data_IF_371392391144
#
_entry.id   IF_371392391144
#
_cell.length_a   1.000
_cell.length_b   1.000
_cell.length_c   1.000
_cell.angle_alpha   90.00
_cell.angle_beta   90.00
_cell.angle_gamma   90.00
#
_symmetry.space_group_name_H-M   'P 1'
#
loop_
_entity.id
_entity.type
_entity.pdbx_description
1 polymer ?
#
# COMPACT_ATOMS: atom_id res chain seq x y z
N UNK A 1 0.06 -8.67 10.59
CA UNK A 1 0.53 -8.93 8.49
C UNK A 1 -0.44 -9.20 7.55
N UNK A 2 -0.46 -8.21 6.88
CA UNK A 2 -1.20 -7.96 5.67
C UNK A 2 -0.10 -7.56 4.37
N UNK A 3 1.10 -7.13 4.38
CA UNK A 3 2.09 -6.89 3.79
C UNK A 3 2.73 -8.50 2.87
N UNK A 4 3.07 -8.93 1.92
CA UNK A 4 4.24 -9.59 1.12
C UNK A 4 5.03 -8.97 0.50
N UNK A 5 6.10 -9.10 0.37
CA UNK A 5 6.92 -9.39 -1.04
C UNK A 5 6.58 -10.02 -1.89
N UNK A 6 7.00 -9.18 -2.92
CA UNK A 6 6.51 -10.39 -4.16
C UNK A 6 7.70 -9.71 -5.20
N UNK A 7 8.87 -8.79 -4.99
CA UNK A 7 9.61 -8.36 -5.86
C UNK A 7 10.69 -8.02 -5.27
N UNK A 8 12.31 -8.00 -5.58
CA UNK A 8 13.16 -7.46 -5.49
C UNK A 8 12.52 -5.49 -4.15
N UNK A 9 12.48 -5.08 -3.39
CA UNK A 9 11.80 -4.01 -3.17
C UNK A 9 10.22 -3.64 -3.03
N UNK A 10 9.86 -4.76 -3.54
CA UNK A 10 8.20 -4.51 -4.29
C UNK A 10 7.31 -5.19 -3.39
N UNK A 11 6.54 -4.76 -2.72
CA UNK A 11 5.40 -5.07 -1.44
C UNK A 11 4.32 -4.99 -1.86
N UNK A 12 3.60 -5.88 -1.44
CA UNK A 12 1.46 -6.13 -1.86
C UNK A 12 1.01 -5.55 -0.13
N UNK A 13 0.56 -4.52 -0.64
CA UNK A 13 -0.40 -4.03 1.12
C UNK A 13 -1.85 -4.57 1.01
N UNK A 14 -2.43 -5.42 1.78
CA UNK A 14 -3.88 -6.29 1.38
C UNK A 14 -4.16 -5.36 1.96
N UNK A 15 -5.81 -4.35 2.00
CA UNK A 15 -6.28 -3.41 2.36
C UNK A 15 -7.21 -3.84 3.19
N UNK A 16 -7.64 -5.05 2.86
CA UNK A 16 -8.98 -5.99 3.45
C UNK A 16 -10.29 -4.64 3.51
N UNK A 17 -10.13 -4.23 2.35
CA UNK A 17 -11.47 -3.27 1.78
C UNK A 17 -12.71 -3.88 2.22
N UNK A 18 -13.74 -3.07 3.33
CA UNK A 18 -15.04 -4.18 3.68
C UNK A 18 -15.43 -5.39 4.38
N UNK A 19 -14.19 -5.71 4.85
CA UNK A 19 -13.43 -7.00 5.45
C UNK A 19 -12.91 -8.05 4.78
N UNK A 20 -12.75 -7.68 3.38
CA UNK A 20 -12.93 -8.85 2.35
C UNK A 20 -10.95 -8.83 2.03
N UNK A 21 -10.12 -9.95 2.73
CA UNK A 21 -9.10 -9.93 2.14
C UNK A 21 -8.69 -9.94 0.66
N UNK A 22 -7.71 -9.85 0.23
CA UNK A 22 -7.38 -9.78 -1.05
C UNK A 22 -7.99 -9.34 -2.35
N UNK A 23 -8.79 -8.38 -1.65
CA UNK A 23 -9.81 -7.42 -2.62
C UNK A 23 -9.38 -6.63 -3.48
N UNK A 24 -8.70 -5.73 -2.46
CA UNK A 24 -7.78 -4.71 -2.93
C UNK A 24 -6.58 -4.79 -2.76
N UNK A 25 -5.32 -3.92 -3.25
CA UNK A 25 -4.28 -4.27 -2.52
C UNK A 25 -3.56 -3.16 -3.00
N UNK A 26 -2.88 -2.67 -2.63
CA UNK A 26 -1.59 -1.72 -3.01
C UNK A 26 -0.51 -1.48 -2.98
N UNK A 27 0.04 -1.65 -4.37
CA UNK A 27 1.87 -1.85 -4.38
C UNK A 27 2.80 -0.98 -3.71
N UNK A 28 4.32 -1.01 -3.03
CA UNK A 28 5.16 -0.48 -2.67
C UNK A 28 6.31 -0.89 -3.17
N UNK A 29 6.51 0.41 -3.84
CA UNK A 29 8.30 -0.09 -3.96
C UNK A 29 9.10 0.90 -3.03
N UNK A 30 9.62 0.33 -2.48
CA UNK A 30 10.75 0.82 -1.72
C UNK A 30 12.22 1.25 -2.24
N UNK A 31 12.70 2.16 -2.26
CA UNK A 31 14.01 3.18 -2.83
C UNK A 31 14.25 3.90 -1.78
N UNK A 32 15.16 4.85 -2.23
CA UNK A 32 15.35 6.19 -1.22
C UNK A 32 14.01 6.68 -0.84
N UNK A 33 13.04 6.76 -1.72
CA UNK A 33 11.77 7.57 -1.51
C UNK A 33 11.08 6.50 -1.92
N UNK A 34 9.64 5.95 -1.24
CA UNK A 34 8.57 5.05 -1.75
C UNK A 34 7.73 5.72 -2.45
N UNK A 35 7.40 4.60 -3.64
CA UNK A 35 6.00 4.76 -4.28
C UNK A 35 4.85 3.69 -4.27
N UNK A 36 3.78 4.34 -4.26
CA UNK A 36 2.57 3.70 -3.53
C UNK A 36 1.78 3.28 -4.92
N UNK A 37 1.20 2.55 -5.44
CA UNK A 37 0.43 2.24 -6.43
C UNK A 37 -1.08 1.92 -5.92
N UNK A 38 -1.64 2.66 -6.56
CA UNK A 38 -3.10 2.44 -5.49
C UNK A 38 -3.42 2.73 -3.73
N UNK A 39 -4.55 3.22 -3.74
CA UNK A 39 -4.96 3.64 -2.09
C UNK A 39 -6.23 2.65 -2.29
N UNK A 40 -6.87 2.33 -2.76
CA UNK A 40 -7.66 1.84 -2.74
C UNK A 40 -9.12 2.94 -2.17
N UNK A 41 -10.37 2.59 -2.00
CA UNK A 41 -11.40 3.71 -1.26
C UNK A 41 -10.71 4.41 0.11
N UNK A 42 -11.53 5.35 0.25
CA UNK A 42 -10.92 5.88 1.72
C UNK A 42 -11.36 5.67 3.09
N UNK A 43 -12.34 4.15 2.69
CA UNK A 43 -12.14 3.02 4.02
C UNK A 43 -11.43 2.43 3.92
N UNK A 44 -10.57 2.21 3.75
CA UNK A 44 -9.11 1.05 3.77
C UNK A 44 -7.94 2.19 3.43
N UNK A 45 -7.80 3.45 3.48
CA UNK A 45 -6.42 3.88 4.28
C UNK A 45 -5.76 3.69 5.31
N UNK A 46 -6.81 3.45 6.78
CA UNK A 46 -6.19 3.33 7.77
C UNK A 46 -5.01 1.77 7.57
N UNK A 47 -5.84 0.78 6.60
CA UNK A 47 -5.24 -0.69 6.83
C UNK A 47 -3.87 -0.13 5.58
N UNK A 48 -3.92 0.70 4.28
CA UNK A 48 -2.67 1.00 4.11
C UNK A 48 -1.70 1.37 4.19
N UNK A 49 -1.64 3.00 5.78
CA UNK A 49 -1.23 3.44 6.75
C UNK A 49 0.05 2.00 7.76
N UNK A 50 -1.06 1.07 7.91
CA UNK A 50 -0.51 0.21 8.89
C UNK A 50 0.28 -0.47 8.07
N UNK A 51 -0.26 -1.07 6.66
CA UNK A 51 0.68 -1.98 5.65
C UNK A 51 2.52 -1.72 5.39
N UNK A 52 2.22 0.11 5.44
CA UNK A 52 3.43 0.80 5.44
C UNK A 52 4.08 0.77 6.52
N UNK A 53 3.36 0.63 8.14
CA UNK A 53 4.28 0.76 9.14
C UNK A 53 4.98 -0.89 9.53
N UNK A 54 3.91 -1.59 8.50
CA UNK A 54 4.58 -3.09 9.11
C UNK A 54 6.15 -3.43 8.11
N UNK A 55 6.12 -2.33 7.06
CA UNK A 55 7.60 -2.50 6.66
C UNK A 55 8.45 -1.47 6.53
N UNK A 56 8.14 -0.79 7.95
CA UNK A 56 9.11 0.15 8.93
C UNK A 56 8.96 1.56 7.76
N UNK A 57 8.36 2.02 6.88
CA UNK A 57 7.64 3.23 6.39
C UNK A 57 7.05 3.26 6.81
N UNK A 58 6.83 5.37 6.75
CA UNK A 58 6.02 6.41 6.89
C UNK A 58 4.91 7.22 5.59
N UNK A 59 4.13 7.85 6.07
CA UNK A 59 3.46 7.79 4.74
C UNK A 59 4.27 9.68 4.58
N UNK A 60 5.10 10.02 5.08
CA UNK A 60 6.15 11.12 5.03
C UNK A 60 6.60 10.31 4.01
N UNK A 61 7.58 9.71 4.11
CA UNK A 61 8.71 8.92 3.17
C UNK A 61 7.97 8.58 1.57
N UNK A 62 7.06 8.69 1.60
CA UNK A 62 6.11 8.35 0.20
C UNK A 62 6.01 9.59 -0.70
N UNK A 63 7.13 9.19 -1.69
CA UNK A 63 7.20 10.17 -2.82
C UNK A 63 6.02 10.95 -3.85
N UNK A 64 5.61 9.26 -4.36
CA UNK A 64 4.57 9.71 -5.17
C UNK A 64 3.54 8.55 -4.79
N UNK A 65 2.41 8.78 -5.27
CA UNK A 65 0.92 8.13 -5.69
C UNK A 65 0.66 8.37 -6.95
N UNK A 66 0.73 6.44 -7.55
CA UNK A 66 0.26 6.39 -9.00
C UNK A 66 -0.96 5.80 -8.99
N UNK A 67 -2.01 6.46 -9.38
CA UNK A 67 -3.21 6.23 -9.73
C UNK A 67 -3.63 5.69 -11.25
N UNK A 68 -4.12 4.14 -11.13
CA UNK A 68 -4.86 4.23 -12.51
C UNK A 68 -6.12 4.47 -13.03
N UNK A 69 -6.80 4.78 -11.69
CA UNK A 69 -8.03 5.64 -11.71
C UNK A 69 -8.55 6.13 -10.93
N UNK A 70 -9.59 7.00 -10.78
CA UNK A 70 -10.19 7.70 -9.71
C UNK A 70 -11.88 7.57 -10.16
N UNK A 71 -12.30 7.22 -9.07
CA UNK A 71 -14.06 6.57 -8.42
C UNK A 71 -14.50 7.79 -7.88
#
# INVERSE_FOLDING_TARGET
MHTKEIGKNLFLIDLKTGGFKNLIDSYVLKGAQAIIVETGPSSSIPNLLSGLKELDGKAEDVAYVALSHVI
#
